data_IF_399851782521
#
_entry.id   IF_399851782521
#
_cell.length_a   1.000
_cell.length_b   1.000
_cell.length_c   1.000
_cell.angle_alpha   90.00
_cell.angle_beta   90.00
_cell.angle_gamma   90.00
#
_symmetry.space_group_name_H-M   'P 1'
#
loop_
_entity.id
_entity.type
_entity.pdbx_description
1 polymer ?
#
# COMPACT_ATOMS: atom_id res chain seq x y z
N UNK A 1 8.55 -18.09 5.92
CA UNK A 1 8.12 -18.49 6.79
C UNK A 1 6.63 -17.60 6.10
N UNK A 2 6.56 -16.49 5.64
CA UNK A 2 5.61 -15.62 5.62
C UNK A 2 4.81 -15.89 4.29
N UNK A 3 5.58 -16.03 3.19
CA UNK A 3 5.22 -16.72 1.57
C UNK A 3 4.35 -18.02 1.94
N UNK A 4 4.78 -18.70 2.09
CA UNK A 4 4.23 -20.05 2.43
C UNK A 4 2.27 -19.91 3.19
N UNK A 5 2.50 -18.95 4.46
CA UNK A 5 1.64 -18.55 4.99
C UNK A 5 0.36 -17.62 4.02
N UNK A 6 0.90 -16.56 3.43
CA UNK A 6 0.13 -15.95 2.16
C UNK A 6 -0.70 -17.01 1.65
N UNK A 7 -0.11 -17.90 0.55
CA UNK A 7 -0.71 -18.77 -0.01
C UNK A 7 -1.74 -19.28 0.32
N UNK A 8 -1.91 -19.74 1.95
CA UNK A 8 -2.84 -20.08 2.47
C UNK A 8 -4.15 -19.35 2.84
N UNK A 9 -3.44 -18.12 3.55
CA UNK A 9 -4.51 -16.97 3.89
C UNK A 9 -5.38 -16.08 2.98
N UNK A 10 -4.66 -16.03 2.17
CA UNK A 10 -4.85 -15.08 0.95
C UNK A 10 -6.26 -14.93 0.21
N UNK A 11 -6.78 -16.58 0.43
CA UNK A 11 -8.55 -16.83 0.04
C UNK A 11 -9.10 -16.43 0.93
N UNK A 12 -8.71 -16.51 2.25
CA UNK A 12 -10.02 -16.11 3.78
C UNK A 12 -9.52 -14.45 3.79
N UNK A 13 -8.67 -14.13 3.21
CA UNK A 13 -8.32 -12.70 3.53
C UNK A 13 -9.22 -12.11 2.26
N UNK A 14 -9.08 -12.17 1.21
CA UNK A 14 -10.51 -12.00 0.19
C UNK A 14 -11.39 -11.85 0.46
N UNK A 15 -12.10 -12.57 1.31
CA UNK A 15 -13.32 -12.75 1.56
C UNK A 15 -13.35 -11.97 2.65
N UNK A 16 -12.47 -11.69 3.67
CA UNK A 16 -13.11 -10.82 4.76
C UNK A 16 -12.40 -9.04 4.59
N UNK A 17 -11.48 -9.18 3.80
CA UNK A 17 -11.14 -7.57 3.53
C UNK A 17 -12.02 -6.75 3.26
N UNK A 18 -12.85 -7.01 2.22
CA UNK A 18 -13.93 -5.91 2.05
C UNK A 18 -14.96 -5.32 3.38
N UNK A 19 -14.69 -5.99 4.00
CA UNK A 19 -15.59 -5.72 5.25
C UNK A 19 -14.50 -4.97 6.11
N UNK A 20 -13.29 -4.87 6.02
CA UNK A 20 -11.90 -4.32 6.69
C UNK A 20 -11.91 -2.83 5.99
N UNK A 21 -11.37 -2.83 5.05
CA UNK A 21 -11.01 -2.57 4.18
C UNK A 21 -12.24 -2.29 3.14
N UNK A 22 -12.79 -0.79 2.61
CA UNK A 22 -14.13 -0.53 1.84
C UNK A 22 -14.05 0.56 0.94
N UNK A 23 -14.60 0.77 -0.02
CA UNK A 23 -14.52 2.01 -0.74
C UNK A 23 -14.63 3.13 -0.80
N UNK A 24 -15.57 3.41 0.70
CA UNK A 24 -15.84 4.74 1.12
C UNK A 24 -14.11 4.93 2.06
N UNK A 25 -13.86 3.45 2.65
CA UNK A 25 -12.39 4.01 3.52
C UNK A 25 -11.49 4.55 2.53
N UNK A 26 -11.05 3.80 1.33
CA UNK A 26 -10.12 4.07 0.25
C UNK A 26 -10.40 5.36 -0.32
N UNK A 27 -11.45 6.24 -0.74
CA UNK A 27 -11.73 7.18 -1.49
C UNK A 27 -11.96 8.79 -0.30
N UNK A 28 -12.31 8.17 1.39
CA UNK A 28 -11.70 9.11 2.48
C UNK A 28 -10.18 8.97 2.16
N UNK A 29 -9.03 8.12 2.21
CA UNK A 29 -7.88 8.02 2.13
C UNK A 29 -7.23 8.62 1.52
N UNK A 30 -7.71 8.86 -0.13
CA UNK A 30 -7.55 9.38 -1.54
C UNK A 30 -7.66 10.79 -1.21
N UNK A 31 -8.52 11.28 -0.45
CA UNK A 31 -8.77 12.68 -0.19
C UNK A 31 -7.24 13.17 0.60
N UNK A 32 -6.48 12.60 1.59
CA UNK A 32 -5.14 12.84 2.20
C UNK A 32 -4.68 12.92 1.58
N UNK A 33 -4.73 11.89 0.16
CA UNK A 33 -3.01 11.83 -0.93
C UNK A 33 -2.88 13.13 -1.55
N UNK A 34 -3.16 14.35 -1.70
CA UNK A 34 -3.22 15.35 -2.86
C UNK A 34 -2.27 15.55 -3.79
N UNK A 35 -2.98 14.61 -4.79
CA UNK A 35 -2.48 14.65 -6.01
C UNK A 35 -3.48 15.11 -6.93
N UNK A 36 -3.03 15.08 -7.87
CA UNK A 36 -2.96 16.23 -8.98
C UNK A 36 -3.37 15.14 -10.67
N UNK A 37 -4.19 16.06 -11.07
CA UNK A 37 -4.91 15.02 -12.58
C UNK A 37 -3.15 14.71 -13.57
N UNK A 38 -2.45 15.31 -13.34
CA UNK A 38 -1.02 15.25 -13.49
C UNK A 38 0.01 13.84 -13.59
N UNK A 39 -0.47 14.22 -12.23
CA UNK A 39 0.95 13.62 -10.91
C UNK A 39 1.21 11.82 -11.39
N UNK A 40 2.23 11.32 -11.86
CA UNK A 40 2.48 10.29 -11.60
C UNK A 40 2.85 9.35 -10.10
N UNK A 41 1.65 8.27 -10.24
CA UNK A 41 1.45 7.42 -8.81
C UNK A 41 1.65 6.67 -9.17
N UNK A 42 2.20 5.81 -7.83
CA UNK A 42 2.86 4.47 -7.90
C UNK A 42 1.72 4.09 -6.69
N UNK A 43 1.32 2.55 -7.08
CA UNK A 43 0.32 1.97 -6.40
C UNK A 43 1.17 0.68 -5.93
N UNK A 44 1.96 0.63 -4.29
CA UNK A 44 2.58 -0.47 -4.33
C UNK A 44 1.88 -1.65 -3.70
N UNK A 45 1.59 -2.78 -3.61
CA UNK A 45 1.21 -3.91 -3.15
C UNK A 45 -0.46 -3.77 -4.14
N UNK A 46 -0.57 -3.42 -5.04
CA UNK A 46 -1.54 -3.20 -5.87
C UNK A 46 -2.88 -4.29 -6.14
N UNK A 47 -2.53 -5.24 -5.94
CA UNK A 47 -3.49 -6.40 -5.90
C UNK A 47 -4.09 -6.48 -7.08
N UNK A 48 -5.74 -6.48 -6.88
CA UNK A 48 -5.96 -6.85 -7.97
C UNK A 48 -6.94 -5.34 -8.67
N UNK A 49 -5.86 -3.99 -8.06
CA UNK A 49 -6.26 -2.71 -8.56
C UNK A 49 -7.27 -1.99 -7.68
N UNK A 50 -7.58 -2.40 -6.97
CA UNK A 50 -8.49 -2.02 -5.94
C UNK A 50 -8.18 -0.36 -5.03
N UNK A 51 -7.15 -0.04 -5.27
CA UNK A 51 -6.75 1.41 -4.67
C UNK A 51 -6.22 2.31 -6.45
N UNK A 52 -5.81 0.90 -7.65
CA UNK A 52 -5.54 1.77 -8.39
C UNK A 52 -7.22 2.69 -9.24
N UNK A 53 -7.86 2.13 -8.85
CA UNK A 53 -9.41 1.99 -9.07
C UNK A 53 -9.84 3.72 -8.69
N UNK A 54 -9.45 3.72 -7.21
CA UNK A 54 -9.34 5.00 -6.80
C UNK A 54 -8.70 6.03 -6.98
N UNK A 55 -7.45 5.98 -7.18
CA UNK A 55 -6.39 6.75 -7.38
C UNK A 55 -6.75 7.41 -9.54
N UNK A 56 -7.64 5.92 -10.25
CA UNK A 56 -7.58 6.91 -11.35
C UNK A 56 -8.60 7.69 -11.83
N UNK A 57 -9.69 7.84 -10.36
CA UNK A 57 -10.49 9.51 -10.00
C UNK A 57 -9.58 10.70 -10.07
N UNK A 58 -8.13 10.96 -10.04
CA UNK A 58 -7.81 11.90 -9.44
C UNK A 58 -6.51 12.26 -9.83
N UNK A 59 -5.78 11.09 -11.20
CA UNK A 59 -4.75 10.94 -12.17
C UNK A 59 -5.04 10.13 -13.09
N UNK A 60 -4.58 10.26 -14.72
CA UNK A 60 -4.53 9.33 -15.43
C UNK A 60 -3.25 8.04 -15.25
N UNK A 61 -2.45 8.69 -14.42
CA UNK A 61 -0.96 7.65 -15.05
C UNK A 61 -0.49 7.31 -13.16
N UNK A 62 -1.41 6.10 -13.79
CA UNK A 62 -1.32 5.33 -12.38
C UNK A 62 0.11 3.71 -12.58
N UNK A 63 0.81 3.65 -11.85
CA UNK A 63 1.47 2.42 -11.67
C UNK A 63 1.43 1.69 -10.51
N UNK A 64 0.61 0.63 -10.85
CA UNK A 64 0.70 -0.63 -9.76
C UNK A 64 2.20 -1.57 -9.84
N UNK A 65 2.50 -1.72 -8.87
CA UNK A 65 3.62 -3.16 -8.87
C UNK A 65 2.81 -4.16 -7.17
N UNK A 66 3.01 -4.90 -7.86
CA UNK A 66 2.74 -6.19 -7.18
C UNK A 66 3.64 -7.21 -6.97
N UNK A 67 3.87 -7.85 -5.66
CA UNK A 67 5.09 -9.64 -5.97
C UNK A 67 4.08 -10.73 -6.35
N UNK A 68 2.95 -10.43 -6.39
CA UNK A 68 2.23 -11.78 -7.13
C UNK A 68 1.50 -11.57 -8.28
N UNK A 69 2.19 -12.48 -9.58
CA UNK A 69 1.55 -12.57 -10.85
C UNK A 69 0.11 -12.65 -10.88
N UNK A 70 -0.19 -13.60 -10.18
CA UNK A 70 -1.87 -13.88 -10.35
C UNK A 70 -2.85 -12.64 -9.60
N UNK A 71 -2.12 -11.83 -9.05
CA UNK A 71 -3.35 -10.89 -8.82
C UNK A 71 -3.07 -9.36 -9.55
N UNK A 72 -1.88 -9.27 -10.55
CA UNK A 72 -1.01 -8.73 -11.76
C UNK A 72 -2.32 -9.34 -12.89
N UNK A 73 -2.62 -10.28 -13.13
CA UNK A 73 -2.77 -10.83 -14.00
C UNK A 73 -4.64 -10.61 -13.97
N UNK A 74 -5.10 -9.99 -12.97
CA UNK A 74 -6.40 -9.32 -12.48
C UNK A 74 -6.51 -8.47 -12.75
N UNK A 75 -5.74 -7.52 -12.17
CA UNK A 75 -5.81 -6.07 -12.51
C UNK A 75 -5.48 -5.60 -13.90
N UNK A 76 -4.50 -6.25 -14.34
CA UNK A 76 -4.54 -6.62 -16.03
C UNK A 76 -5.71 -6.67 -16.92
N UNK A 77 -6.52 -7.67 -16.36
CA UNK A 77 -7.45 -7.47 -16.79
C UNK A 77 -8.90 -6.64 -16.61
N UNK A 78 -8.62 -5.70 -15.74
CA UNK A 78 -9.76 -4.60 -15.62
C UNK A 78 -9.45 -3.20 -16.08
N UNK A 79 -8.07 -3.17 -16.24
CA UNK A 79 -7.08 -2.11 -16.28
C UNK A 79 -5.99 -1.90 -17.91
N UNK A 80 -5.73 -3.49 -17.74
CA UNK A 80 -4.91 -3.02 -19.32
C UNK A 80 -5.14 -2.96 -20.65
N UNK A 81 -6.61 -2.36 -20.63
CA UNK A 81 -7.09 -1.21 -21.94
C UNK A 81 -6.61 0.24 -21.25
N UNK A 82 -6.86 0.72 -20.12
CA UNK A 82 -6.23 2.12 -20.17
C UNK A 82 -5.11 2.15 -20.67
N UNK A 83 -4.81 3.10 -21.48
CA UNK A 83 -3.34 3.80 -22.01
C UNK A 83 -2.28 4.17 -21.02
N UNK A 84 -3.04 4.68 -19.78
CA UNK A 84 -2.19 5.54 -18.87
C UNK A 84 -1.88 4.42 -17.25
N UNK A 85 -2.07 3.10 -17.43
CA UNK A 85 -1.98 2.03 -16.55
C UNK A 85 -1.25 1.76 -16.86
N UNK A 86 -0.01 1.03 -15.74
CA UNK A 86 1.19 -0.23 -15.88
C UNK A 86 1.20 -0.79 -14.62
N UNK A 87 1.27 -2.01 -14.83
CA UNK A 87 1.61 -3.02 -14.02
C UNK A 87 2.69 -3.57 -13.65
N UNK A 88 4.02 -3.64 -12.83
CA UNK A 88 5.26 -4.14 -12.99
C UNK A 88 5.22 -5.68 -12.06
N UNK A 89 5.31 -6.31 -11.71
CA UNK A 89 5.83 -7.27 -11.19
C UNK A 89 7.32 -6.74 -10.20
N UNK A 90 7.00 -6.67 -9.15
CA UNK A 90 8.51 -6.47 -8.11
C UNK A 90 8.28 -6.64 -6.50
N UNK A 91 9.03 -5.99 -6.38
CA UNK A 91 9.00 -6.46 -4.21
C UNK A 91 9.33 -5.00 -3.99
N UNK A 92 8.14 -5.01 -2.63
CA UNK A 92 8.39 -2.89 -2.05
C UNK A 92 9.45 -3.03 -1.66
N UNK A 93 10.65 -3.83 -0.53
CA UNK A 93 11.78 -3.66 -0.36
C UNK A 93 12.71 -3.28 -1.45
N UNK A 94 12.72 -3.40 -3.01
CA UNK A 94 13.55 -3.18 -3.75
C UNK A 94 13.29 -2.88 -4.77
N UNK A 95 12.15 -1.53 -4.75
CA UNK A 95 11.53 -1.22 -6.27
C UNK A 95 12.43 -1.33 -7.73
N UNK A 96 11.61 -1.65 -8.70
CA UNK A 96 12.62 -1.61 -9.95
C UNK A 96 12.85 -0.09 -10.86
N UNK A 97 12.29 1.04 -10.28
CA UNK A 97 12.43 2.15 -10.58
C UNK A 97 13.82 3.18 -9.95
N UNK A 98 13.74 4.20 -11.02
CA UNK A 98 15.00 5.24 -10.48
C UNK A 98 14.78 6.14 -9.72
N UNK A 99 14.90 6.92 -8.46
CA UNK A 99 14.92 7.67 -7.83
C UNK A 99 14.47 9.00 -8.70
N UNK A 100 13.01 9.26 -7.34
CA UNK A 100 12.54 10.70 -8.22
C UNK A 100 12.03 10.37 -9.39
N UNK A 101 11.64 9.19 -9.29
CA UNK A 101 10.34 8.92 -10.84
C UNK A 101 9.16 8.82 -10.33
N UNK A 102 8.58 9.27 -9.82
CA UNK A 102 6.76 9.59 -8.95
C UNK A 102 6.89 11.03 -8.48
N UNK A 103 5.31 10.91 -8.69
CA UNK A 103 5.26 12.19 -8.04
C UNK A 103 4.31 12.15 -6.56
N UNK A 104 4.13 11.10 -6.09
CA UNK A 104 2.99 10.46 -5.02
C UNK A 104 2.64 8.82 -5.13
N UNK A 105 3.77 8.37 -3.65
CA UNK A 105 3.44 6.90 -4.05
C UNK A 105 1.78 6.38 -2.53
N UNK A 106 1.14 5.57 -3.19
CA UNK A 106 0.01 5.13 -2.11
C UNK A 106 0.31 3.24 -1.90
N UNK A 107 0.15 3.13 -0.72
CA UNK A 107 0.17 1.51 -0.45
C UNK A 107 -1.03 1.31 0.92
N UNK A 108 -1.95 0.27 0.41
CA UNK A 108 -2.83 0.15 1.46
C UNK A 108 -2.71 -1.62 1.44
N UNK A 109 -3.14 -2.11 2.93
CA UNK A 109 -3.16 -3.83 2.58
C UNK A 109 -2.03 -4.16 2.38
N UNK A 110 -1.11 -3.89 2.93
CA UNK A 110 0.60 -4.87 2.15
C UNK A 110 1.42 -4.51 3.27
N UNK A 111 1.42 -3.37 4.04
CA UNK A 111 2.64 -3.15 5.21
C UNK A 111 2.71 -4.39 6.02
N UNK A 112 1.60 -4.88 6.61
CA UNK A 112 1.80 -5.90 7.25
C UNK A 112 2.48 -7.09 7.03
N UNK A 113 2.36 -7.32 5.69
CA UNK A 113 3.45 -8.67 4.88
C UNK A 113 4.64 -8.18 4.38
N UNK A 114 5.49 -6.95 4.62
CA UNK A 114 6.86 -6.86 4.61
C UNK A 114 7.62 -7.28 5.73
N UNK A 115 8.95 -8.15 5.25
CA UNK A 115 9.33 -8.83 6.02
C UNK A 115 10.37 -7.93 6.72
N UNK A 116 10.51 -6.35 5.88
CA UNK A 116 11.68 -5.38 6.22
C UNK A 116 10.75 -4.35 6.20
N UNK A 117 9.79 -3.55 6.93
CA UNK A 117 9.10 -2.31 6.35
C UNK A 117 9.72 -1.35 5.94
N UNK A 118 11.41 -0.89 6.87
CA UNK A 118 11.82 0.21 7.25
C UNK A 118 12.97 0.22 5.39
N UNK A 119 12.96 -0.75 5.13
CA UNK A 119 13.57 -1.17 3.84
C UNK A 119 12.51 -0.48 2.81
N UNK A 120 11.56 -0.97 2.60
CA UNK A 120 10.29 -0.74 2.09
C UNK A 120 10.31 0.59 1.90
N UNK A 121 10.11 1.69 3.25
CA UNK A 121 9.80 2.91 3.40
C UNK A 121 10.78 3.32 2.41
N UNK A 122 12.19 3.38 2.67
CA UNK A 122 13.56 4.07 2.54
C UNK A 122 13.41 3.61 0.48
N UNK A 123 12.91 2.46 -0.06
CA UNK A 123 12.67 2.58 -1.55
C UNK A 123 11.74 3.83 -2.00
N UNK A 124 10.28 3.72 -1.09
CA UNK A 124 9.37 4.51 -1.71
C UNK A 124 9.95 6.02 -1.61
N UNK A 125 11.22 6.44 -0.15
CA UNK A 125 11.24 7.72 -0.27
C UNK A 125 11.92 7.73 -1.54
N UNK A 126 13.05 7.00 -1.93
CA UNK A 126 13.84 7.27 -2.50
C UNK A 126 13.70 7.77 -4.18
N UNK A 127 11.81 6.68 -4.86
CA UNK A 127 11.99 6.67 -5.83
C UNK A 127 10.39 7.73 -6.06
N UNK A 128 10.04 8.55 -4.98
CA UNK A 128 9.56 10.03 -4.62
C UNK A 128 10.15 10.85 -5.09
N UNK A 129 9.84 11.75 -5.89
CA UNK A 129 10.81 13.22 -5.53
C UNK A 129 10.33 13.85 -4.52
N UNK A 130 11.57 14.86 -4.43
CA UNK A 130 11.45 15.49 -3.06
C UNK A 130 10.36 16.45 -3.09
N UNK A 131 9.28 16.63 -2.16
CA UNK A 131 7.98 17.34 -2.09
C UNK A 131 7.14 16.66 -2.49
N UNK A 132 6.99 14.95 -3.15
CA UNK A 132 6.20 14.80 -2.99
C UNK A 132 5.21 13.50 -1.67
N UNK A 133 4.32 13.02 -2.17
CA UNK A 133 3.69 12.28 -1.13
C UNK A 133 3.86 10.61 -1.31
N UNK A 134 3.82 10.29 0.38
CA UNK A 134 3.40 9.04 0.76
C UNK A 134 2.51 8.46 1.13
N UNK A 135 1.50 7.85 1.06
CA UNK A 135 0.90 7.51 1.69
C UNK A 135 0.56 5.83 2.36
N UNK A 136 1.13 5.40 2.97
CA UNK A 136 1.03 4.11 3.95
C UNK A 136 -0.50 3.58 4.62
N UNK A 137 -1.65 2.77 4.31
CA UNK A 137 -2.50 2.65 4.94
C UNK A 137 -2.53 1.29 5.41
N UNK A 138 -2.71 0.91 7.36
CA UNK A 138 -2.34 -0.59 7.24
C UNK A 138 -3.53 -0.62 8.26
N UNK A 139 -3.99 -1.76 9.12
CA UNK A 139 -5.39 -2.17 9.91
C UNK A 139 -4.38 -1.57 11.16
N UNK A 140 -5.07 -0.88 12.04
CA UNK A 140 -4.54 -0.20 13.19
C UNK A 140 -4.98 -1.65 14.55
N UNK A 141 -3.98 -1.56 14.93
CA UNK A 141 -4.03 -2.51 16.54
C UNK A 141 -5.27 -2.66 17.34
N UNK A 142 -5.38 -4.02 17.21
CA UNK A 142 -6.70 -4.64 17.63
C UNK A 142 -6.95 -4.02 19.43
N UNK A 143 -8.09 -3.87 19.89
CA UNK A 143 -8.19 -3.18 21.24
C UNK A 143 -8.69 -4.06 21.96
N UNK A 144 -8.79 -5.68 21.21
CA UNK A 144 -8.63 -6.92 22.48
C UNK A 144 -7.87 -7.52 22.36
N UNK A 145 -7.58 -7.75 24.04
CA UNK A 145 -6.21 -9.14 24.11
C UNK A 145 -6.17 -10.40 23.49
N UNK A 146 -7.35 -11.17 22.96
CA UNK A 146 -7.54 -11.87 22.03
C UNK A 146 -7.76 -12.44 20.99
N UNK A 147 -8.01 -10.76 20.52
CA UNK A 147 -8.19 -10.52 19.28
C UNK A 147 -6.29 -10.34 18.96
N UNK A 148 -5.86 -9.46 19.89
CA UNK A 148 -4.00 -9.30 19.64
C UNK A 148 -3.30 -10.51 19.79
N UNK A 149 -3.53 -11.22 20.35
CA UNK A 149 -3.00 -12.37 20.24
C UNK A 149 -3.00 -13.06 19.02
N UNK A 150 -4.08 -12.98 18.76
CA UNK A 150 -4.72 -13.76 17.25
C UNK A 150 -3.94 -13.29 16.09
N UNK A 151 -3.85 -11.68 16.09
CA UNK A 151 -3.22 -10.67 15.04
C UNK A 151 -1.62 -11.31 15.28
N UNK A 152 -1.10 -10.92 16.18
CA UNK A 152 0.45 -11.18 16.63
C UNK A 152 0.89 -12.11 15.86
N UNK A 153 0.44 -13.36 15.64
CA UNK A 153 0.08 -14.39 15.23
C UNK A 153 0.23 -14.82 13.54
N UNK A 154 -0.62 -13.99 13.26
CA UNK A 154 -1.08 -13.35 11.54
C UNK A 154 -0.49 -12.65 10.68
N UNK A 155 -0.44 -11.70 11.25
CA UNK A 155 -0.27 -10.44 10.96
C UNK A 155 0.64 -9.31 11.58
N UNK A 156 1.88 -8.36 11.08
CA UNK A 156 2.40 -7.11 11.45
C UNK A 156 1.40 -6.36 11.93
N UNK A 157 1.31 -6.00 13.33
CA UNK A 157 0.65 -4.60 13.32
C UNK A 157 1.41 -3.51 13.91
N UNK A 158 1.32 -2.41 13.20
CA UNK A 158 2.44 -1.62 13.94
C UNK A 158 1.09 -0.48 14.70
N UNK A 159 1.65 -0.41 16.29
CA UNK A 159 1.50 1.23 16.65
C UNK A 159 1.66 2.66 16.14
N UNK A 160 0.76 3.52 16.77
CA UNK A 160 1.28 5.17 15.89
C UNK A 160 3.21 5.34 16.45
N UNK A 161 3.43 4.90 17.51
CA UNK A 161 4.74 5.20 17.68
C UNK A 161 5.38 4.46 17.18
N UNK A 162 5.46 2.99 16.80
CA UNK A 162 5.93 1.78 15.83
C UNK A 162 6.01 2.46 13.99
N UNK A 163 4.96 3.09 13.82
CA UNK A 163 4.99 3.64 12.54
C UNK A 163 5.98 4.90 12.59
N UNK A 164 5.95 5.84 13.47
CA UNK A 164 6.61 7.29 13.61
C UNK A 164 8.28 6.84 13.55
N UNK A 165 8.48 5.39 14.49
CA UNK A 165 9.92 5.24 14.44
C UNK A 165 10.38 4.79 12.66
N UNK A 166 9.93 4.13 12.35
CA UNK A 166 9.98 2.94 11.51
C UNK A 166 10.21 4.36 10.00
N UNK A 167 8.87 5.02 9.49
CA UNK A 167 9.09 6.45 9.23
C UNK A 167 10.43 7.30 9.05
N UNK A 168 10.81 7.67 10.38
CA UNK A 168 11.92 8.37 11.08
C UNK A 168 13.09 7.64 10.41
N UNK A 169 13.55 6.38 10.86
CA UNK A 169 14.57 5.48 10.03
C UNK A 169 14.63 5.33 8.96
N UNK A 170 13.53 4.97 8.27
CA UNK A 170 12.93 5.20 6.62
C UNK A 170 13.78 6.69 6.17
N UNK A 171 14.10 7.78 6.60
CA UNK A 171 14.44 8.99 6.94
C UNK A 171 13.65 10.52 6.39
N UNK A 172 12.32 9.87 6.53
CA UNK A 172 11.06 10.73 6.15
C UNK A 172 11.26 12.08 7.41
N UNK A 173 10.71 13.35 7.12
CA UNK A 173 11.31 14.40 8.40
C UNK A 173 9.99 15.35 8.92
N UNK A 174 8.94 14.48 7.98
CA UNK A 174 7.40 14.74 8.71
C UNK A 174 6.74 13.71 7.91
N UNK A 175 5.71 13.72 8.86
CA UNK A 175 4.39 12.91 8.71
C UNK A 175 3.27 12.86 9.69
N UNK A 176 2.15 12.63 9.45
CA UNK A 176 0.90 12.36 9.60
C UNK A 176 0.23 11.43 9.72
N UNK A 177 -0.27 11.01 10.94
CA UNK A 177 -1.19 10.10 11.42
C UNK A 177 -3.09 10.44 11.21
N UNK A 178 -3.69 9.55 10.25
CA UNK A 178 -4.75 9.50 10.16
C UNK A 178 -5.86 8.45 10.63
N UNK A 179 -6.38 8.09 11.35
CA UNK A 179 -7.27 7.40 12.28
C UNK A 179 -8.81 6.82 11.83
N UNK A 180 -8.96 6.35 10.78
CA UNK A 180 -10.35 5.70 10.66
C UNK A 180 -10.81 4.92 11.37
N UNK A 181 -12.31 5.61 11.93
CA UNK A 181 -12.83 4.73 12.93
C UNK A 181 -14.10 4.48 12.23
N UNK A 182 -14.64 3.27 12.46
CA UNK A 182 -16.41 2.92 11.51
C UNK A 182 -17.13 3.43 11.94
#
# INVERSE_FOLDING_TARGET
RARLFYKYLSKVYDEVNPFIWNEEMRDRAIEWFDVGPDDVVLDVGCGTGFATEGLLGETEHVHGLDQSAHQLERAFAKFGRHGSVKFYRGDAERLPFRDDSFDALWSSGSIEYWPDPVAALREFRRVVRPGGTVLVVGPDYPNSTLFQRLADAIMLFYDEDEADRMFAEAGFETFEHHIQQR
#
